data_IF_777981904407
#
_entry.id   IF_777981904407
#
_cell.length_a   1.000
_cell.length_b   1.000
_cell.length_c   1.000
_cell.angle_alpha   90.00
_cell.angle_beta   90.00
_cell.angle_gamma   90.00
#
_symmetry.space_group_name_H-M   'P 1'
#
loop_
_entity.id
_entity.type
_entity.pdbx_description
1 polymer ?
#
# COMPACT_ATOMS: atom_id res chain seq x y z
N UNK A 1 0.79 6.96 17.32
CA UNK A 1 0.43 7.83 15.82
C UNK A 1 -0.63 6.88 15.32
N UNK A 2 -1.43 7.21 14.74
CA UNK A 2 -2.60 6.43 13.83
C UNK A 2 -2.20 5.88 12.46
N UNK A 3 -2.39 5.38 11.82
CA UNK A 3 -2.08 5.02 10.68
C UNK A 3 -2.67 5.92 9.65
N UNK A 4 -2.36 6.32 8.64
CA UNK A 4 -3.04 7.21 7.71
C UNK A 4 -3.27 6.78 6.06
N UNK A 5 -4.52 6.72 5.61
CA UNK A 5 -4.19 6.71 4.37
C UNK A 5 -3.47 8.07 3.45
N UNK A 6 -2.69 7.13 2.27
CA UNK A 6 -1.78 7.12 1.88
C UNK A 6 -2.37 6.72 0.21
N UNK A 7 -2.44 7.31 -0.79
CA UNK A 7 -2.97 7.60 -1.81
C UNK A 7 -2.03 7.26 -2.80
N UNK A 8 -0.70 8.52 -2.26
CA UNK A 8 0.19 8.71 -3.16
C UNK A 8 0.76 7.46 -3.34
N UNK A 9 1.10 7.31 -2.05
CA UNK A 9 1.99 5.89 -1.79
C UNK A 9 1.36 4.70 -3.08
N UNK A 10 0.27 4.61 -2.88
CA UNK A 10 -0.25 3.46 -3.51
C UNK A 10 -0.50 3.54 -4.83
N UNK A 11 -0.48 5.06 -5.33
CA UNK A 11 -0.66 5.23 -7.18
C UNK A 11 0.85 4.72 -7.50
N UNK A 12 1.78 4.86 -7.06
CA UNK A 12 3.38 5.27 -7.07
C UNK A 12 3.61 3.92 -6.63
N UNK A 13 3.53 3.01 -6.10
CA UNK A 13 3.59 1.24 -6.14
C UNK A 13 2.67 0.52 -7.12
N UNK A 14 1.54 1.08 -7.50
CA UNK A 14 0.95 0.44 -8.99
C UNK A 14 1.95 0.74 -10.24
N UNK A 15 2.76 2.14 -10.28
CA UNK A 15 3.63 2.70 -11.36
C UNK A 15 5.35 1.14 -11.17
N UNK A 16 5.25 1.42 -10.18
CA UNK A 16 6.62 0.83 -9.79
C UNK A 16 6.06 -1.07 -10.03
N UNK A 17 5.13 -1.36 -10.03
CA UNK A 17 4.73 -2.87 -10.09
C UNK A 17 4.73 -2.85 -11.56
N UNK A 18 4.31 -2.22 -12.70
CA UNK A 18 4.49 -1.93 -14.03
C UNK A 18 3.53 -3.00 -14.57
N UNK A 19 3.02 -2.64 -15.95
CA UNK A 19 2.06 -3.58 -16.83
C UNK A 19 2.17 -5.31 -16.90
N UNK A 20 3.15 -5.77 -16.59
CA UNK A 20 3.59 -7.21 -16.34
C UNK A 20 3.46 -7.49 -14.98
N UNK A 21 3.56 -6.78 -13.93
CA UNK A 21 4.12 -6.98 -12.68
C UNK A 21 2.64 -8.21 -12.08
N UNK A 22 2.59 -8.93 -11.24
CA UNK A 22 1.73 -10.12 -10.28
C UNK A 22 0.79 -9.20 -10.56
N UNK A 23 -0.52 -10.32 -11.03
CA UNK A 23 -2.23 -9.71 -11.09
C UNK A 23 -2.93 -9.56 -9.85
N UNK A 24 -2.04 -10.21 -9.14
CA UNK A 24 -2.75 -10.14 -7.85
C UNK A 24 -2.54 -9.00 -6.97
N UNK A 25 -0.86 -8.75 -6.36
CA UNK A 25 -0.16 -7.74 -6.52
C UNK A 25 -1.36 -6.60 -7.09
N UNK A 26 -1.29 -6.32 -8.36
CA UNK A 26 -1.69 -5.49 -8.15
C UNK A 26 -3.02 -5.37 -8.25
N UNK A 27 -3.96 -6.28 -8.09
CA UNK A 27 -5.85 -6.37 -7.74
C UNK A 27 -5.58 -6.09 -6.18
N UNK A 28 -4.64 -6.08 -5.46
CA UNK A 28 -4.61 -5.55 -3.95
C UNK A 28 -4.67 -3.96 -3.71
N UNK A 29 -3.57 -3.35 -4.81
CA UNK A 29 -3.25 -2.29 -5.07
C UNK A 29 -4.74 -1.50 -5.33
N UNK A 30 -5.44 -1.92 -6.40
CA UNK A 30 -6.41 -1.63 -6.90
C UNK A 30 -7.39 -1.31 -6.41
N UNK A 31 -7.73 -2.05 -5.33
CA UNK A 31 -9.05 -2.63 -4.45
C UNK A 31 -8.88 -2.44 -3.06
N UNK A 32 -7.53 -2.41 -2.67
CA UNK A 32 -7.43 -2.31 -1.51
C UNK A 32 -7.60 -0.80 -1.21
N UNK A 33 -6.95 -0.37 0.19
CA UNK A 33 -6.54 0.46 0.97
C UNK A 33 -5.10 0.61 1.63
N UNK A 34 -3.99 1.66 1.00
CA UNK A 34 -2.85 1.67 1.58
C UNK A 34 -2.82 2.70 2.52
N UNK A 35 -2.52 2.05 4.09
CA UNK A 35 -1.89 3.07 5.06
C UNK A 35 -0.45 3.06 5.43
N UNK A 36 -0.47 4.25 6.48
CA UNK A 36 1.59 4.22 6.79
C UNK A 36 1.46 4.80 7.95
N UNK A 37 1.78 3.59 9.08
CA UNK A 37 1.79 4.05 10.39
C UNK A 37 3.26 4.50 10.26
N UNK A 38 3.57 5.76 10.74
CA UNK A 38 4.36 6.37 11.02
C UNK A 38 5.83 6.40 11.80
N UNK A 39 7.08 5.96 11.65
CA UNK A 39 8.52 5.91 12.34
C UNK A 39 7.92 4.92 13.48
N UNK A 40 7.73 4.13 13.14
CA UNK A 40 7.97 2.35 13.47
C UNK A 40 9.43 2.38 13.90
N UNK A 41 10.31 2.50 13.24
CA UNK A 41 11.75 2.14 13.26
C UNK A 41 12.62 3.50 12.59
N UNK A 42 13.66 3.58 13.78
CA UNK A 42 14.44 4.71 13.20
C UNK A 42 16.09 4.41 12.94
N UNK A 43 16.95 4.70 12.09
CA UNK A 43 18.06 4.27 12.19
C UNK A 43 19.39 5.11 11.13
N UNK A 44 20.52 5.22 11.26
CA UNK A 44 21.47 6.29 11.07
C UNK A 44 21.60 5.35 9.36
N UNK A 45 21.89 6.05 8.15
CA UNK A 45 21.83 5.47 7.13
C UNK A 45 23.12 6.15 6.24
N UNK A 46 23.34 5.80 5.73
CA UNK A 46 24.54 6.02 4.48
C UNK A 46 24.36 7.85 4.21
N UNK A 47 23.21 8.29 4.09
CA UNK A 47 22.75 9.69 3.54
C UNK A 47 22.30 10.60 4.63
N UNK A 48 22.48 10.31 6.24
CA UNK A 48 21.54 10.76 6.99
C UNK A 48 20.81 9.55 7.65
N UNK A 49 19.44 10.45 8.69
CA UNK A 49 18.76 9.59 9.05
C UNK A 49 17.54 8.97 8.64
N UNK A 50 17.45 7.73 8.63
CA UNK A 50 16.25 7.04 7.94
C UNK A 50 14.99 7.10 9.22
N UNK A 51 13.74 6.98 8.36
CA UNK A 51 12.29 6.80 9.16
C UNK A 51 11.96 5.19 8.35
N UNK A 52 11.84 4.40 9.30
CA UNK A 52 11.34 3.62 8.79
C UNK A 52 9.37 3.44 9.27
N UNK A 53 8.67 3.07 7.87
CA UNK A 53 8.01 3.05 8.21
C UNK A 53 6.77 1.80 7.92
N UNK A 54 6.03 1.85 8.96
CA UNK A 54 4.68 0.17 8.30
C UNK A 54 4.12 1.01 7.54
N UNK A 55 3.39 -0.33 6.53
CA UNK A 55 2.53 -0.14 5.78
C UNK A 55 1.80 -1.52 5.64
N UNK A 56 0.52 -0.56 5.87
CA UNK A 56 -0.98 -1.59 6.10
C UNK A 56 -1.67 -1.45 4.49
N UNK A 57 -2.01 -2.76 3.92
CA UNK A 57 -2.81 -2.79 2.85
C UNK A 57 -3.81 -3.56 3.57
N UNK A 58 -4.93 -2.82 3.28
CA UNK A 58 -6.42 -3.26 3.91
C UNK A 58 -6.94 -3.63 2.66
N UNK A 59 -7.37 -4.89 2.74
CA UNK A 59 -8.61 -5.07 1.44
C UNK A 59 -9.31 -6.33 2.29
N UNK A 60 -10.04 -6.18 0.78
CA UNK A 60 -12.06 -7.15 1.20
C UNK A 60 -11.35 -8.55 1.48
N UNK A 61 -12.48 -9.13 2.37
CA UNK A 61 -11.86 -10.93 2.83
C UNK A 61 -11.75 -11.70 1.85
N UNK A 62 -12.78 -11.63 0.25
CA UNK A 62 -12.09 -12.83 -0.55
C UNK A 62 -10.88 -12.59 -1.50
N UNK A 63 -10.02 -11.42 -1.35
CA UNK A 63 -8.83 -10.74 -1.62
C UNK A 63 -7.76 -11.13 -0.74
N UNK A 64 -7.82 -10.69 0.49
CA UNK A 64 -7.16 -11.30 1.64
C UNK A 64 -6.67 -13.05 1.87
N UNK A 65 -7.78 -13.63 1.70
CA UNK A 65 -7.80 -15.37 1.36
C UNK A 65 -7.24 -15.66 0.17
N UNK A 66 -7.15 -14.78 -1.06
CA UNK A 66 -5.95 -15.28 -2.13
C UNK A 66 -5.03 -14.94 -2.13
N UNK A 67 -4.75 -13.51 -1.59
CA UNK A 67 -3.45 -12.98 -1.08
C UNK A 67 -2.61 -13.98 0.01
N UNK A 68 -3.08 -14.46 0.75
CA UNK A 68 -2.85 -15.58 1.95
C UNK A 68 -2.33 -16.55 1.31
N UNK A 69 -2.51 -16.85 0.23
CA UNK A 69 -2.40 -18.22 -0.39
C UNK A 69 -1.28 -18.02 -1.15
N UNK A 70 -0.83 -16.80 -1.91
CA UNK A 70 0.16 -16.51 -2.70
C UNK A 70 2.16 -15.86 -2.25
N UNK A 71 2.71 -16.22 -2.40
CA UNK A 71 3.85 -15.32 -1.60
C UNK A 71 4.88 -14.73 -2.94
N UNK A 72 4.27 -15.20 -4.22
CA UNK A 72 4.72 -14.13 -5.36
C UNK A 72 4.09 -13.23 -5.25
N UNK A 73 2.69 -13.12 -4.96
CA UNK A 73 1.95 -11.69 -4.80
C UNK A 73 2.47 -10.65 -3.85
N UNK A 74 2.32 -11.17 -2.23
CA UNK A 74 2.84 -10.49 -1.70
C UNK A 74 4.67 -9.83 -1.20
N UNK A 75 5.48 -10.37 -2.52
CA UNK A 75 6.93 -10.39 -2.84
C UNK A 75 6.36 -9.26 -3.64
N UNK A 76 5.70 -9.48 -4.68
CA UNK A 76 5.47 -8.43 -5.39
C UNK A 76 5.09 -7.33 -4.78
N UNK A 77 4.06 -7.12 -4.04
CA UNK A 77 3.13 -6.23 -3.85
C UNK A 77 4.39 -5.37 -2.85
N UNK A 78 4.84 -6.50 -2.05
CA UNK A 78 6.07 -5.44 -0.47
C UNK A 78 7.38 -4.55 -1.87
N UNK A 79 8.14 -5.35 -2.89
CA UNK A 79 8.60 -4.51 -3.64
C UNK A 79 8.51 -3.62 -4.40
N UNK A 80 6.97 -3.08 -4.68
CA UNK A 80 6.58 -2.40 -5.35
C UNK A 80 5.82 -0.74 -4.61
N UNK A 81 5.79 -1.40 -2.79
CA UNK A 81 5.78 -0.30 -2.04
C UNK A 81 7.03 0.23 -1.08
N UNK A 82 7.96 -0.74 -1.23
CA UNK A 82 9.31 -0.25 -0.94
C UNK A 82 10.05 0.74 -1.42
N UNK A 83 9.66 0.25 -3.07
CA UNK A 83 10.42 0.85 -4.14
C UNK A 83 9.66 2.92 -4.48
N UNK A 84 8.11 2.82 -4.08
CA UNK A 84 7.53 3.45 -4.16
C UNK A 84 7.80 4.64 -2.69
N UNK A 85 8.33 3.75 -1.10
CA UNK A 85 8.21 4.66 -0.47
C UNK A 85 10.04 5.43 -0.32
N UNK A 86 10.76 4.33 -0.91
CA UNK A 86 12.42 4.95 -1.50
C UNK A 86 11.98 6.23 -1.95
N UNK A 87 11.37 6.21 -2.95
CA UNK A 87 11.41 7.83 -3.67
C UNK A 87 11.53 9.04 -3.03
N UNK A 88 10.75 9.22 -1.16
CA UNK A 88 10.88 9.91 -0.39
C UNK A 88 12.18 9.88 0.22
N UNK A 89 12.95 10.83 -0.16
CA UNK A 89 14.46 10.83 0.93
C UNK A 89 14.01 10.98 2.34
N UNK A 90 14.85 10.14 3.10
CA UNK A 90 14.86 10.12 4.52
C UNK A 90 13.73 8.81 4.79
N UNK A 91 13.32 8.25 3.85
CA UNK A 91 11.78 7.44 4.22
C UNK A 91 12.20 5.75 3.80
N UNK A 92 11.76 5.10 4.42
CA UNK A 92 11.66 3.45 4.24
C UNK A 92 10.63 2.95 4.27
N UNK A 93 10.67 1.54 4.47
CA UNK A 93 9.46 0.70 4.41
C UNK A 93 10.01 -0.40 5.41
N UNK A 94 9.58 -0.51 6.84
CA UNK A 94 9.95 -1.56 7.61
C UNK A 94 9.55 -2.61 7.66
N UNK A 95 8.03 -2.22 7.38
CA UNK A 95 7.54 -3.98 7.60
C UNK A 95 6.16 -3.28 6.68
N UNK A 96 5.02 -4.39 5.83
CA UNK A 96 4.22 -4.43 5.04
C UNK A 96 3.43 -5.53 5.70
N UNK A 97 2.13 -4.87 5.92
CA UNK A 97 1.26 -5.85 6.69
C UNK A 97 -0.31 -5.88 5.68
N UNK A 98 -0.90 -7.47 5.86
CA UNK A 98 -2.11 -7.51 4.73
C UNK A 98 -3.05 -7.60 5.86
N UNK A 99 -4.73 -6.67 5.72
CA UNK A 99 -5.49 -6.38 6.76
C UNK A 99 -6.57 -7.05 6.19
N UNK A 100 -7.39 -7.54 6.82
CA UNK A 100 -8.67 -8.13 6.14
C UNK A 100 -9.94 -6.35 6.59
N UNK A 101 -10.38 -6.14 5.43
CA UNK A 101 -11.31 -5.27 6.14
C UNK A 101 -12.09 -4.16 5.15
N UNK A 102 -12.85 -3.92 5.19
CA UNK A 102 -13.80 -2.49 4.04
C UNK A 102 -12.13 -1.31 3.82
N UNK A 103 -11.43 -1.64 2.53
CA UNK A 103 -10.92 -0.47 1.97
C UNK A 103 -11.76 1.03 2.33
N UNK A 104 -11.10 1.67 2.10
CA UNK A 104 -11.20 3.02 2.58
C UNK A 104 -12.20 3.98 1.31
N UNK A 105 -13.18 4.25 1.78
CA UNK A 105 -13.86 5.15 0.19
C UNK A 105 -12.79 6.03 -0.50
N UNK A 106 -12.93 5.83 -1.84
CA UNK A 106 -12.04 6.63 -2.70
C UNK A 106 -12.84 7.55 -2.68
N UNK A 107 -12.40 8.62 -2.93
CA UNK A 107 -13.31 10.26 -3.41
C UNK A 107 -14.37 10.39 -4.41
N UNK A 108 -15.36 11.21 -4.23
CA UNK A 108 -17.19 10.60 -4.89
C UNK A 108 -17.26 9.77 -5.54
N UNK A 109 -18.54 8.79 -4.57
CA UNK A 109 -19.58 8.21 -5.79
C UNK A 109 -20.07 9.75 -6.03
N UNK A 110 -20.12 10.10 -7.26
CA UNK A 110 -20.84 11.11 -7.88
C UNK A 110 -22.43 10.63 -7.54
N UNK A 111 -23.66 11.22 -7.18
CA UNK A 111 -24.79 10.31 -6.83
C UNK A 111 -25.25 10.18 -8.11
N UNK A 112 -25.39 9.25 -8.60
CA UNK A 112 -26.26 8.51 -9.75
C UNK A 112 -27.92 8.61 -8.97
N UNK A 113 -28.31 9.51 -8.79
CA UNK A 113 -29.65 9.70 -8.51
C UNK A 113 -30.57 10.82 -9.03
N UNK A 114 -31.74 10.15 -9.33
CA UNK A 114 -32.79 10.50 -10.46
C UNK A 114 -33.47 11.97 -10.33
N UNK A 115 -33.08 12.72 -9.89
CA UNK A 115 -34.02 13.99 -9.65
C UNK A 115 -33.33 14.78 -10.76
N UNK A 116 -34.47 15.17 -11.79
CA UNK A 116 -34.94 16.34 -12.63
C UNK A 116 -35.43 16.80 -11.91
#
# INVERSE_FOLDING_TARGET
>A
MSARVDEALRLRALAHLGPFGDALARELLEQGSVYVDPDVLAWEGTKGPMHGHRVIVRVPTALYGRAAASHAAFDALSASLAAAMAERAGHSMADVVLEEGEPHPRGPRGPRGPYR
#
